data_IF_060310841578
#
_entry.id   IF_060310841578
#
_cell.length_a   1.000
_cell.length_b   1.000
_cell.length_c   1.000
_cell.angle_alpha   90.00
_cell.angle_beta   90.00
_cell.angle_gamma   90.00
#
_symmetry.space_group_name_H-M   'P 1'
#
loop_
_entity.id
_entity.type
_entity.pdbx_description
1 polymer ?
#
# COMPACT_ATOMS: atom_id res chain seq x y z
N UNK A 1 -1.08 9.18 19.02
CA UNK A 1 -1.64 7.71 18.62
C UNK A 1 -0.54 6.91 19.27
N UNK A 2 -0.82 5.46 20.48
CA UNK A 2 -0.03 4.57 20.70
C UNK A 2 0.77 4.11 19.41
N UNK A 3 2.09 3.07 19.28
CA UNK A 3 2.24 2.12 18.57
C UNK A 3 0.91 1.18 18.16
N UNK A 4 0.34 0.19 18.96
CA UNK A 4 -1.12 -0.03 18.69
C UNK A 4 -1.65 0.00 18.08
N UNK A 5 -2.42 1.43 18.03
CA UNK A 5 -3.50 2.14 17.54
C UNK A 5 -2.91 2.05 16.07
N UNK A 6 -2.12 2.79 15.56
CA UNK A 6 -1.26 2.42 14.34
C UNK A 6 -1.00 1.58 13.63
N UNK A 7 -0.87 0.12 14.53
CA UNK A 7 -0.74 -1.15 14.26
C UNK A 7 -2.18 -1.30 13.67
N UNK A 8 -3.21 -1.31 14.33
CA UNK A 8 -4.71 -1.53 14.30
C UNK A 8 -5.29 -0.99 13.16
N UNK A 9 -5.10 0.27 13.11
CA UNK A 9 -5.28 1.19 12.35
C UNK A 9 -4.51 0.81 10.62
N UNK A 10 -3.57 -0.06 10.72
CA UNK A 10 -2.75 -0.45 9.90
C UNK A 10 -3.72 -2.03 9.33
N UNK A 11 -3.50 -2.82 10.04
CA UNK A 11 -4.49 -4.36 9.98
C UNK A 11 -5.52 -4.12 9.53
N UNK A 12 -6.45 -3.01 9.93
CA UNK A 12 -7.85 -2.35 9.55
C UNK A 12 -7.83 -2.04 7.74
N UNK A 13 -7.13 -1.41 7.96
CA UNK A 13 -6.82 -0.80 5.79
C UNK A 13 -6.64 -1.94 5.20
N UNK A 14 -5.58 -2.43 5.37
CA UNK A 14 -5.40 -4.03 4.91
C UNK A 14 -6.49 -4.59 4.44
N UNK A 15 -6.97 -4.86 5.73
CA UNK A 15 -8.14 -5.50 5.52
C UNK A 15 -9.65 -5.00 4.65
N UNK A 16 -10.02 -3.51 4.99
CA UNK A 16 -11.00 -2.86 3.83
C UNK A 16 -10.15 -2.83 2.55
N UNK A 17 -9.05 -2.68 2.08
CA UNK A 17 -8.58 -2.85 0.74
C UNK A 17 -8.43 -4.26 -0.15
N UNK A 18 -8.40 -5.36 0.89
CA UNK A 18 -8.78 -6.74 0.52
C UNK A 18 -10.50 -6.94 0.23
N UNK A 19 -11.22 -6.25 1.42
CA UNK A 19 -12.94 -6.78 1.04
C UNK A 19 -13.40 -6.29 -0.21
N UNK A 20 -12.66 -4.78 -0.13
CA UNK A 20 -13.61 -3.92 -1.45
C UNK A 20 -13.26 -4.89 -2.48
N UNK A 21 -11.90 -5.27 -2.83
CA UNK A 21 -11.37 -5.39 -3.80
C UNK A 21 -12.11 -7.27 -3.98
N UNK A 22 -12.48 -7.55 -2.75
CA UNK A 22 -13.22 -8.86 -2.58
C UNK A 22 -14.50 -8.71 -3.98
N UNK A 23 -14.85 -7.94 -3.07
CA UNK A 23 -16.58 -7.36 -3.19
C UNK A 23 -16.83 -6.90 -4.62
N UNK A 24 -15.92 -6.36 -5.22
CA UNK A 24 -16.06 -5.79 -6.75
C UNK A 24 -15.92 -7.07 -7.50
N UNK A 25 -14.71 -7.97 -6.94
CA UNK A 25 -14.23 -9.20 -7.65
C UNK A 25 -15.77 -10.10 -8.00
N UNK A 26 -16.33 -10.29 -7.00
CA UNK A 26 -17.54 -11.19 -6.79
C UNK A 26 -18.70 -10.92 -7.53
N UNK A 27 -19.23 -9.30 -7.34
CA UNK A 27 -20.58 -8.81 -8.29
C UNK A 27 -19.86 -8.40 -9.64
N UNK A 28 -19.01 -9.08 -10.26
CA UNK A 28 -18.90 -9.24 -12.10
C UNK A 28 -19.10 -8.10 -12.48
N UNK A 29 -18.36 -6.79 -11.63
CA UNK A 29 -18.32 -5.37 -12.47
C UNK A 29 -17.22 -5.47 -13.44
N UNK A 30 -18.12 -5.32 -14.77
CA UNK A 30 -17.51 -6.08 -16.16
C UNK A 30 -16.61 -4.34 -16.67
N UNK A 31 -16.77 -3.51 -15.94
CA UNK A 31 -16.04 -2.05 -16.08
C UNK A 31 -14.86 -1.53 -15.49
N UNK A 32 -14.31 -2.87 -14.86
CA UNK A 32 -13.02 -2.38 -13.74
C UNK A 32 -12.08 -2.36 -14.58
N UNK A 33 -11.23 -0.56 -14.64
CA UNK A 33 -9.79 -0.58 -15.80
C UNK A 33 -9.09 -1.43 -16.05
N UNK A 34 -8.53 -2.04 -16.39
CA UNK A 34 -7.51 -3.11 -16.15
C UNK A 34 -6.50 -3.28 -15.12
N UNK A 35 -7.14 -2.68 -13.79
CA UNK A 35 -6.00 -2.61 -12.76
C UNK A 35 -6.50 -3.37 -11.47
N UNK A 36 -7.80 -3.91 -11.52
CA UNK A 36 -8.48 -4.45 -10.13
C UNK A 36 -8.47 -6.25 -10.10
N UNK A 37 -8.34 -6.51 -9.81
CA UNK A 37 -8.14 -7.58 -9.41
C UNK A 37 -7.47 -9.56 -8.90
N UNK A 38 -5.98 -7.66 -8.11
CA UNK A 38 -4.95 -8.81 -7.61
C UNK A 38 -5.23 -9.19 -5.84
N UNK A 39 -5.27 -10.56 -5.67
CA UNK A 39 -4.88 -10.90 -4.03
C UNK A 39 -3.75 -9.50 -3.62
N UNK A 40 -3.81 -9.07 -2.93
CA UNK A 40 -2.66 -8.06 -2.23
C UNK A 40 -1.78 -8.58 -1.71
N UNK A 41 -1.71 -9.93 -1.18
CA UNK A 41 -0.61 -10.70 -0.85
C UNK A 41 0.42 -11.17 -2.50
N UNK A 42 0.13 -11.30 -3.47
CA UNK A 42 0.36 -11.86 -4.80
C UNK A 42 0.97 -10.11 -5.11
N UNK A 43 0.88 -8.83 -4.93
CA UNK A 43 0.56 -7.80 -5.36
C UNK A 43 2.41 -7.37 -5.45
N UNK A 44 2.96 -7.77 -4.45
CA UNK A 44 4.27 -7.51 -3.90
C UNK A 44 5.48 -8.32 -4.45
N UNK A 45 4.55 -9.89 -4.61
CA UNK A 45 5.17 -10.36 -5.91
C UNK A 45 5.77 -10.34 -6.80
N UNK A 46 4.53 -9.98 -7.89
CA UNK A 46 4.16 -8.94 -8.98
C UNK A 46 5.30 -8.08 -9.21
N UNK A 47 5.09 -6.88 -8.65
CA UNK A 47 5.85 -5.49 -8.67
C UNK A 47 7.02 -5.73 -8.44
N UNK A 48 7.69 -6.99 -7.55
CA UNK A 48 9.49 -7.12 -7.65
C UNK A 48 9.83 -7.93 -8.85
N UNK A 49 8.42 -8.95 -9.42
CA UNK A 49 8.93 -9.90 -10.90
C UNK A 49 9.11 -8.50 -11.65
N UNK A 50 8.11 -7.89 -11.55
CA UNK A 50 8.43 -6.76 -12.97
C UNK A 50 9.57 -5.46 -12.85
N UNK A 51 9.86 -5.41 -11.67
CA UNK A 51 10.67 -4.05 -11.51
C UNK A 51 12.38 -4.87 -11.84
N UNK A 52 12.41 -6.17 -11.26
CA UNK A 52 13.85 -6.66 -11.06
C UNK A 52 14.05 -8.29 -11.57
N UNK A 53 13.15 -8.84 -12.46
CA UNK A 53 13.23 -9.80 -13.02
C UNK A 53 14.32 -10.19 -13.79
N UNK A 54 15.08 -9.16 -14.52
CA UNK A 54 16.05 -9.49 -15.52
C UNK A 54 17.56 -8.88 -14.84
N UNK A 55 17.11 -7.94 -13.68
CA UNK A 55 18.68 -7.67 -12.72
C UNK A 55 18.86 -9.22 -11.99
N UNK A 56 17.80 -9.98 -11.36
CA UNK A 56 18.02 -10.82 -10.60
C UNK A 56 17.75 -12.26 -11.86
N UNK A 57 17.49 -12.28 -12.38
CA UNK A 57 17.74 -13.55 -13.64
C UNK A 57 19.41 -13.95 -13.95
N UNK A 58 20.08 -12.18 -14.05
CA UNK A 58 21.56 -12.22 -14.23
C UNK A 58 22.13 -12.49 -13.33
N UNK A 59 22.06 -11.90 -12.00
CA UNK A 59 22.71 -12.33 -10.52
C UNK A 59 22.70 -13.70 -10.34
N UNK A 60 21.36 -14.67 -10.60
CA UNK A 60 21.42 -15.92 -10.38
C UNK A 60 22.00 -16.75 -11.12
N UNK A 61 22.00 -16.21 -12.43
CA UNK A 61 23.01 -17.32 -14.08
C UNK A 61 24.81 -16.96 -13.07
N UNK A 62 25.23 -15.42 -12.82
CA UNK A 62 26.64 -15.53 -12.83
C UNK A 62 26.90 -16.00 -11.31
N UNK A 63 26.09 -16.11 -10.31
CA UNK A 63 26.31 -16.92 -9.02
C UNK A 63 26.66 -18.44 -9.02
N UNK A 64 25.91 -18.87 -10.22
CA UNK A 64 25.32 -20.34 -10.13
C UNK A 64 26.40 -20.59 -10.94
N UNK A 65 27.59 -19.73 -11.66
CA UNK A 65 28.88 -20.27 -12.31
C UNK A 65 29.94 -19.67 -11.58
N UNK A 66 29.89 -18.56 -10.68
CA UNK A 66 31.05 -18.39 -10.01
C UNK A 66 30.40 -17.92 -8.70
N UNK A 67 30.35 -19.08 -7.64
CA UNK A 67 29.82 -18.60 -6.30
C UNK A 67 31.11 -18.34 -5.05
N UNK A 68 30.83 -17.80 -4.11
CA UNK A 68 31.87 -17.57 -2.89
C UNK A 68 32.37 -18.75 -2.82
N UNK A 69 33.56 -19.13 -2.36
CA UNK A 69 33.84 -20.00 -2.29
C UNK A 69 35.54 -19.45 -0.83
N UNK A 70 35.62 -20.77 -0.34
CA UNK A 70 37.08 -20.41 0.62
C UNK A 70 37.79 -21.51 0.40
N UNK A 71 38.79 -21.34 0.25
CA UNK A 71 40.44 -21.93 -0.12
C UNK A 71 40.69 -22.83 1.46
N UNK A 72 40.25 -24.02 2.04
CA UNK A 72 40.94 -24.89 3.15
C UNK A 72 41.71 -25.66 2.93
N UNK A 73 42.94 -25.56 3.80
CA UNK A 73 43.59 -26.60 3.49
C UNK A 73 43.65 -27.99 5.02
N UNK A 74 42.85 -28.90 4.45
CA UNK A 74 43.07 -30.00 4.71
C UNK A 74 44.33 -31.14 4.19
N UNK A 75 44.41 -31.84 5.78
CA UNK A 75 45.58 -32.95 5.57
C UNK A 75 44.89 -34.26 5.26
N UNK A 76 45.24 -35.37 4.06
CA UNK A 76 45.04 -36.52 4.05
C UNK A 76 46.23 -37.49 4.04
N UNK A 77 45.84 -38.20 4.62
CA UNK A 77 46.98 -39.58 4.32
C UNK A 77 46.68 -40.15 3.60
N UNK A 78 48.34 -40.31 2.73
CA UNK A 78 48.97 -40.91 1.58
C UNK A 78 49.83 -41.96 1.98
N UNK A 79 49.93 -42.71 1.00
CA UNK A 79 50.93 -43.19 1.23
C UNK A 79 52.74 -42.41 0.68
N UNK A 80 53.45 -42.87 1.62
CA UNK A 80 55.01 -42.32 1.63
C UNK A 80 55.82 -41.70 0.46
N UNK A 81 55.57 -42.97 -0.30
CA UNK A 81 55.69 -42.80 -2.01
C UNK A 81 55.00 -41.75 -2.79
N UNK A 82 53.87 -41.56 -2.76
CA UNK A 82 53.06 -40.74 -3.17
C UNK A 82 53.64 -39.59 -3.18
N UNK A 83 53.99 -39.04 -1.36
CA UNK A 83 53.85 -37.73 -0.84
C UNK A 83 55.25 -36.85 -1.69
N UNK A 84 56.24 -37.52 -2.46
CA UNK A 84 57.26 -36.20 -3.27
C UNK A 84 56.84 -36.18 -4.03
N UNK A 85 55.46 -35.35 -4.72
CA UNK A 85 54.74 -34.85 -5.55
C UNK A 85 53.94 -33.81 -4.95
N UNK A 86 54.15 -33.50 -3.59
CA UNK A 86 53.22 -32.81 -2.39
C UNK A 86 54.35 -32.04 -1.81
N UNK A 87 54.03 -30.64 -1.55
CA UNK A 87 54.72 -29.55 -0.73
C UNK A 87 54.34 -30.24 0.64
N UNK A 88 55.42 -30.71 1.32
CA UNK A 88 55.34 -31.16 2.27
C UNK A 88 55.49 -29.64 3.47
N UNK A 89 54.78 -29.19 4.52
CA UNK A 89 54.45 -28.39 5.21
C UNK A 89 55.31 -28.87 6.71
N UNK A 90 55.83 -27.85 7.68
CA UNK A 90 56.10 -27.71 8.61
C UNK A 90 55.32 -28.95 9.65
N UNK A 91 53.66 -28.62 9.58
CA UNK A 91 52.55 -29.72 10.20
C UNK A 91 52.53 -31.73 9.97
N UNK A 92 53.26 -31.53 8.28
CA UNK A 92 52.87 -32.89 8.07
C UNK A 92 54.41 -33.35 8.58
N UNK A 93 55.81 -32.70 8.75
CA UNK A 93 56.73 -33.15 9.07
C UNK A 93 56.85 -33.31 10.74
N UNK A 94 56.28 -32.42 11.32
CA UNK A 94 55.85 -32.84 13.12
C UNK A 94 55.42 -33.63 13.43
N UNK A 95 54.18 -34.26 12.68
CA UNK A 95 53.36 -35.06 13.07
C UNK A 95 54.25 -36.77 12.79
N UNK A 96 54.90 -36.55 11.34
CA UNK A 96 55.46 -37.62 11.20
C UNK A 96 56.88 -37.85 12.08
N UNK A 97 57.43 -37.22 12.56
CA UNK A 97 58.50 -36.91 13.31
C UNK A 97 57.55 -37.55 14.76
N UNK A 98 56.61 -36.79 15.75
CA UNK A 98 56.25 -37.52 16.46
C UNK A 98 55.23 -38.97 16.57
N UNK A 99 55.49 -39.40 15.19
CA UNK A 99 54.89 -40.89 15.09
C UNK A 99 56.29 -42.01 15.05
N UNK A 100 57.20 -41.79 15.34
CA UNK A 100 58.64 -42.21 15.72
C UNK A 100 59.07 -42.09 14.18
N UNK A 101 58.68 -41.55 13.08
CA UNK A 101 59.56 -41.40 11.86
C UNK A 101 59.46 -42.93 10.75
N UNK A 102 58.52 -44.03 11.41
CA UNK A 102 58.53 -45.21 10.66
C UNK A 102 57.29 -45.64 10.45
N UNK A 103 56.51 -44.58 9.97
CA UNK A 103 54.86 -44.43 8.99
C UNK A 103 54.87 -44.89 7.89
N UNK A 104 54.27 -45.65 7.33
CA UNK A 104 54.64 -46.00 5.49
C UNK A 104 53.41 -44.68 4.97
N UNK A 105 52.61 -43.55 5.92
CA UNK A 105 51.72 -42.96 5.17
C UNK A 105 52.44 -41.33 5.92
N UNK A 106 51.90 -40.59 5.19
CA UNK A 106 52.46 -38.70 5.54
C UNK A 106 50.74 -38.16 5.40
N UNK A 107 50.60 -37.40 6.28
CA UNK A 107 49.12 -36.41 6.10
C UNK A 107 49.71 -35.15 5.68
N UNK A 108 49.54 -35.12 4.02
CA UNK A 108 50.31 -33.43 3.36
C UNK A 108 49.19 -33.14 3.33
N UNK A 109 49.43 -32.15 3.11
CA UNK A 109 48.52 -30.61 3.05
C UNK A 109 47.82 -30.92 1.43
N UNK A 110 46.33 -30.76 1.47
CA UNK A 110 45.81 -30.59 0.12
C UNK A 110 44.86 -29.40 0.38
N UNK A 111 45.28 -28.89 -0.44
CA UNK A 111 43.81 -27.09 -0.97
C UNK A 111 42.85 -28.11 -1.52
N UNK A 112 41.47 -27.72 -0.95
CA UNK A 112 40.13 -27.98 -1.48
C UNK A 112 39.30 -26.82 -1.41
N UNK A 113 38.87 -26.55 -2.23
CA UNK A 113 37.82 -25.32 -2.14
C UNK A 113 36.94 -25.78 -1.74
N UNK A 114 36.09 -24.81 -0.60
CA UNK A 114 34.82 -25.01 0.06
C UNK A 114 34.09 -23.71 -0.30
N UNK A 115 32.90 -24.23 -0.64
CA UNK A 115 31.40 -23.93 -0.78
C UNK A 115 30.34 -23.52 -0.09
N UNK A 116 30.69 -24.12 1.43
CA UNK A 116 29.58 -24.32 2.32
C UNK A 116 30.21 -22.72 3.23
N UNK A 117 30.27 -22.00 2.42
CA UNK A 117 30.56 -20.47 3.28
C UNK A 117 29.22 -19.30 3.65
N UNK A 118 29.45 -19.00 4.76
CA UNK A 118 28.17 -17.81 5.47
C UNK A 118 27.48 -17.77 4.43
N UNK A 119 28.05 -16.75 3.41
CA UNK A 119 26.96 -16.12 2.23
C UNK A 119 26.36 -17.28 1.13
N UNK A 120 26.84 -18.18 0.93
CA UNK A 120 26.29 -19.18 0.24
C UNK A 120 25.34 -19.84 1.15
N UNK A 121 25.34 -20.09 1.97
CA UNK A 121 24.33 -20.70 2.74
C UNK A 121 22.83 -19.80 3.08
N UNK A 122 23.16 -18.67 3.34
CA UNK A 122 22.68 -17.27 3.52
C UNK A 122 21.80 -16.97 2.28
N UNK A 123 22.40 -17.41 0.86
CA UNK A 123 21.95 -17.50 -0.34
C UNK A 123 20.61 -18.77 -0.44
N UNK A 124 21.44 -19.90 -0.17
CA UNK A 124 20.42 -21.11 0.10
C UNK A 124 19.18 -20.88 0.97
N UNK A 125 19.31 -20.30 2.10
CA UNK A 125 18.16 -19.87 2.99
C UNK A 125 16.94 -18.61 1.81
N UNK A 126 17.65 -17.71 1.45
CA UNK A 126 16.74 -16.78 0.43
C UNK A 126 16.49 -17.36 -0.31
N UNK A 127 16.78 -18.26 -1.44
CA UNK A 127 16.49 -18.55 -2.44
C UNK A 127 14.89 -19.78 -2.27
N UNK A 128 15.29 -20.52 -0.75
CA UNK A 128 14.12 -21.63 -0.93
C UNK A 128 12.49 -20.72 -0.03
N UNK A 129 12.84 -19.78 0.30
CA UNK A 129 11.89 -18.13 0.66
C UNK A 129 11.35 -17.99 -0.67
N UNK A 130 12.11 -17.19 -1.29
CA UNK A 130 11.45 -16.84 -2.81
C UNK A 130 10.69 -17.69 -3.84
N UNK A 131 11.16 -18.87 -3.90
CA UNK A 131 10.64 -20.00 -4.35
C UNK A 131 9.18 -20.21 -3.92
N UNK A 132 9.23 -20.46 -2.90
CA UNK A 132 7.78 -20.24 -1.76
C UNK A 132 7.00 -18.60 -2.49
N UNK A 133 7.02 -18.12 -2.44
CA UNK A 133 6.35 -16.63 -3.01
C UNK A 133 6.24 -16.67 -4.10
N UNK A 134 7.59 -17.30 -5.31
CA UNK A 134 7.22 -17.65 -6.83
C UNK A 134 6.24 -18.65 -7.33
N UNK A 135 6.24 -19.57 -6.38
CA UNK A 135 5.29 -20.98 -6.70
C UNK A 135 3.77 -20.08 -5.79
N UNK A 136 3.49 -19.28 -4.83
CA UNK A 136 2.25 -18.43 -4.89
C UNK A 136 2.06 -18.20 -6.55
N UNK A 137 2.06 -17.30 -6.94
CA UNK A 137 2.04 -16.45 -8.03
C UNK A 137 2.02 -17.35 -9.60
N UNK A 138 2.59 -18.61 -9.19
CA UNK A 138 2.85 -19.65 -10.55
C UNK A 138 1.40 -20.11 -10.32
N UNK A 139 1.05 -20.42 -9.11
CA UNK A 139 -0.04 -21.45 -8.92
C UNK A 139 -1.79 -20.61 -8.68
N UNK A 140 -1.44 -19.19 -8.77
CA UNK A 140 -2.44 -17.99 -8.75
C UNK A 140 -3.71 -18.48 -10.14
N UNK A 141 -5.03 -18.80 -9.60
CA UNK A 141 -5.44 -19.36 -10.95
C UNK A 141 -5.85 -17.68 -11.76
N UNK A 142 -5.66 -17.38 -12.92
CA UNK A 142 -5.60 -15.92 -13.68
C UNK A 142 -7.07 -16.70 -14.73
N UNK A 143 -8.09 -16.88 -14.02
CA UNK A 143 -9.22 -17.16 -15.34
C UNK A 143 -9.42 -16.19 -16.28
N UNK A 144 -8.77 -14.91 -16.69
CA UNK A 144 -9.02 -14.10 -17.09
C UNK A 144 -7.71 -13.84 -17.96
N UNK A 145 -6.38 -14.11 -17.85
CA UNK A 145 -5.55 -13.74 -18.20
C UNK A 145 -4.23 -13.09 -18.08
N UNK A 146 -5.17 -11.90 -16.99
CA UNK A 146 -4.52 -10.51 -16.70
C UNK A 146 -3.35 -10.25 -16.43
N UNK A 147 -2.72 -11.44 -15.73
CA UNK A 147 -1.50 -11.68 -15.40
C UNK A 147 -0.55 -12.63 -15.99
N UNK A 148 -0.88 -13.19 -17.32
CA UNK A 148 -0.05 -13.51 -17.94
C UNK A 148 1.33 -13.67 -18.17
N UNK A 149 1.74 -12.20 -18.22
CA UNK A 149 2.70 -11.67 -18.50
C UNK A 149 3.90 -12.05 -16.65
N UNK A 150 3.46 -11.61 -15.87
CA UNK A 150 3.89 -11.64 -14.15
C UNK A 150 4.16 -13.19 -14.06
N UNK A 151 2.90 -14.52 -14.19
CA UNK A 151 3.45 -15.86 -14.23
C UNK A 151 4.34 -15.94 -15.24
N UNK A 152 4.76 -15.64 -16.03
CA UNK A 152 5.15 -16.22 -17.28
C UNK A 152 7.18 -15.67 -16.68
N UNK A 153 6.92 -14.32 -16.05
CA UNK A 153 8.45 -14.36 -15.53
C UNK A 153 8.78 -14.69 -14.16
N UNK A 154 7.68 -15.12 -13.45
CA UNK A 154 8.14 -15.85 -12.23
C UNK A 154 8.05 -17.16 -12.63
N UNK A 155 7.74 -18.12 -13.76
CA UNK A 155 8.43 -19.12 -14.17
C UNK A 155 9.55 -19.09 -14.44
N UNK A 156 10.15 -18.28 -15.65
CA UNK A 156 11.30 -17.84 -16.06
C UNK A 156 12.52 -17.78 -14.66
N UNK A 157 12.23 -16.53 -13.73
CA UNK A 157 13.07 -16.79 -12.97
C UNK A 157 12.91 -18.07 -11.44
N UNK A 158 11.54 -18.96 -11.89
CA UNK A 158 11.77 -20.26 -10.79
C UNK A 158 13.11 -21.29 -11.73
N UNK A 159 13.10 -20.94 -13.05
CA UNK A 159 13.46 -21.76 -14.14
C UNK A 159 15.69 -21.86 -13.36
N UNK A 160 15.82 -20.37 -13.47
CA UNK A 160 17.10 -20.00 -13.05
C UNK A 160 17.19 -20.20 -11.69
N UNK A 161 16.06 -20.24 -10.74
CA UNK A 161 16.48 -20.70 -9.51
C UNK A 161 17.33 -22.44 -9.49
N UNK A 162 16.18 -23.51 -10.25
CA UNK A 162 16.27 -24.83 -10.57
C UNK A 162 17.85 -25.06 -10.97
N UNK A 163 18.08 -24.16 -12.25
CA UNK A 163 19.11 -24.41 -12.80
C UNK A 163 20.52 -24.17 -11.47
N UNK A 164 20.77 -23.03 -10.38
CA UNK A 164 21.29 -22.67 -9.80
C UNK A 164 21.39 -23.82 -8.38
N UNK A 165 20.09 -24.23 -8.77
CA UNK A 165 20.14 -25.39 -7.44
C UNK A 165 20.59 -26.85 -7.48
N UNK A 166 20.54 -27.25 -9.41
CA UNK A 166 21.27 -28.37 -10.19
C UNK A 166 22.93 -27.91 -9.70
N UNK A 167 23.49 -27.20 -9.51
CA UNK A 167 25.12 -26.96 -9.10
C UNK A 167 25.38 -28.16 -8.06
N UNK A 168 26.78 -28.87 -8.28
CA UNK A 168 27.51 -29.53 -7.29
C UNK A 168 27.72 -28.76 -6.36
N UNK A 169 27.76 -27.68 -6.24
CA UNK A 169 28.36 -26.54 -5.27
C UNK A 169 27.33 -26.43 -4.30
N UNK A 170 26.12 -26.33 -5.08
CA UNK A 170 25.14 -26.12 -4.25
C UNK A 170 24.37 -26.68 -3.12
N UNK A 171 24.62 -28.43 -4.04
CA UNK A 171 23.97 -29.28 -2.90
C UNK A 171 25.42 -29.50 -1.52
N UNK A 172 26.45 -29.10 -1.86
CA UNK A 172 27.35 -29.03 -0.53
C UNK A 172 27.11 -28.27 0.52
N UNK A 173 26.13 -27.10 0.57
CA UNK A 173 26.06 -25.86 1.39
C UNK A 173 24.79 -26.77 2.15
N UNK A 174 25.29 -26.35 3.44
CA UNK A 174 24.52 -26.57 4.49
C UNK A 174 23.77 -25.94 5.05
N UNK A 175 22.16 -26.25 5.48
CA UNK A 175 21.71 -25.11 6.25
C UNK A 175 21.69 -24.25 7.53
N UNK A 176 20.95 -23.50 7.20
CA UNK A 176 21.18 -22.25 8.80
C UNK A 176 19.85 -21.68 8.89
N UNK A 177 19.98 -21.95 10.17
CA UNK A 177 18.57 -21.59 11.17
C UNK A 177 18.78 -19.87 11.30
N UNK A 178 19.65 -19.61 11.36
CA UNK A 178 19.60 -18.24 12.29
C UNK A 178 20.49 -16.89 10.88
N UNK A 179 19.40 -16.07 10.52
CA UNK A 179 20.10 -14.79 9.72
C UNK A 179 20.93 -13.90 10.02
N UNK A 180 22.00 -14.05 10.60
CA UNK A 180 23.11 -13.05 10.58
C UNK A 180 24.02 -12.81 8.82
N UNK A 181 23.41 -11.11 8.72
CA UNK A 181 24.00 -11.21 6.66
C UNK A 181 25.17 -10.50 7.25
N UNK A 182 26.23 -11.12 6.93
CA UNK A 182 27.88 -10.74 6.77
C UNK A 182 27.97 -9.57 5.71
N UNK A 183 28.65 -8.82 6.04
CA UNK A 183 29.01 -7.13 5.24
C UNK A 183 29.57 -7.71 3.90
N UNK A 184 30.17 -8.75 4.21
CA UNK A 184 30.90 -9.19 2.37
C UNK A 184 29.57 -9.82 1.77
N UNK A 185 28.25 -10.09 1.89
CA UNK A 185 27.32 -10.81 1.17
C UNK A 185 26.48 -9.57 0.41
N UNK A 186 26.37 -8.13 1.43
CA UNK A 186 25.88 -7.15 0.89
C UNK A 186 27.34 -6.19 -0.15
N UNK A 187 28.17 -6.21 0.15
CA UNK A 187 28.93 -5.83 -0.67
C UNK A 187 29.33 -6.70 -1.89
N UNK A 188 29.27 -7.79 -2.37
CA UNK A 188 28.67 -8.55 -3.50
C UNK A 188 27.67 -8.14 -4.19
N UNK A 189 27.60 -7.08 -5.37
CA UNK A 189 26.29 -7.01 -6.30
C UNK A 189 25.41 -7.77 -6.48
N UNK A 190 26.16 -9.19 -6.88
CA UNK A 190 25.14 -9.85 -7.06
C UNK A 190 24.31 -10.82 -5.79
N UNK A 191 24.97 -10.90 -4.79
CA UNK A 191 23.78 -11.41 -3.43
C UNK A 191 23.35 -10.38 -2.97
N UNK A 192 23.88 -9.19 -3.50
CA UNK A 192 23.33 -8.00 -2.42
C UNK A 192 21.64 -7.56 -3.34
N UNK A 193 21.61 -7.68 -4.88
CA UNK A 193 20.42 -7.78 -5.34
C UNK A 193 19.61 -9.00 -5.33
N UNK A 194 19.80 -10.18 -5.25
CA UNK A 194 19.39 -11.38 -4.23
C UNK A 194 18.42 -10.92 -2.93
N UNK A 195 19.09 -10.63 -2.37
CA UNK A 195 18.65 -9.61 -1.06
C UNK A 195 17.53 -8.92 -1.09
N UNK A 196 17.92 -8.06 -1.69
CA UNK A 196 16.84 -7.15 -1.83
C UNK A 196 15.56 -7.79 -2.41
N UNK A 197 15.69 -8.10 -3.10
CA UNK A 197 14.37 -9.17 -3.88
C UNK A 197 13.95 -9.97 -2.19
N UNK A 198 14.57 -10.39 -1.70
CA UNK A 198 14.07 -11.01 -0.61
C UNK A 198 13.59 -10.29 0.32
N UNK A 199 14.16 -9.02 0.75
CA UNK A 199 13.37 -8.29 1.62
C UNK A 199 11.90 -7.76 1.38
N UNK A 200 12.13 -7.53 -0.24
CA UNK A 200 10.74 -7.05 -0.98
C UNK A 200 9.78 -8.26 -0.69
N UNK A 201 10.08 -9.28 -0.92
CA UNK A 201 9.24 -11.06 -0.74
C UNK A 201 8.48 -11.33 0.63
N UNK A 202 9.35 -11.07 1.39
CA UNK A 202 9.48 -11.77 2.37
C UNK A 202 9.54 -10.56 3.53
N UNK A 203 8.54 -9.66 3.30
CA UNK A 203 8.97 -8.50 4.53
C UNK A 203 7.44 -8.70 5.41
N UNK A 204 6.25 -9.71 5.28
CA UNK A 204 5.37 -9.49 5.77
C UNK A 204 5.38 -9.91 7.49
N UNK A 205 6.65 -10.02 7.51
CA UNK A 205 6.59 -9.96 9.32
C UNK A 205 7.56 -9.36 10.61
N UNK A 206 8.13 -8.44 9.98
CA UNK A 206 8.67 -7.06 10.01
C UNK A 206 8.38 -5.76 10.27
N UNK A 207 7.27 -5.93 11.50
CA UNK A 207 7.03 -4.32 11.84
C UNK A 207 8.03 -3.26 11.24
N UNK A 208 7.84 -2.34 11.18
CA UNK A 208 8.66 -1.35 10.47
C UNK A 208 9.91 -1.03 12.09
N UNK A 209 10.80 -1.83 12.43
CA UNK A 209 11.89 -1.06 13.09
C UNK A 209 11.79 0.27 12.56
N UNK A 210 11.17 1.44 12.89
CA UNK A 210 11.22 2.45 12.34
C UNK A 210 12.44 3.21 13.17
N UNK A 211 13.67 3.00 12.62
CA UNK A 211 14.80 4.35 12.46
C UNK A 211 14.07 5.42 12.14
N UNK A 212 13.79 6.29 12.68
CA UNK A 212 13.06 7.23 12.46
C UNK A 212 13.77 8.50 12.23
N UNK A 213 13.96 9.60 11.91
CA UNK A 213 13.54 10.77 12.38
C UNK A 213 12.22 11.25 12.31
N UNK A 214 11.72 11.40 13.16
CA UNK A 214 10.50 11.53 13.59
C UNK A 214 9.40 12.23 12.67
N UNK A 215 9.77 12.64 12.10
CA UNK A 215 9.02 14.07 10.79
C UNK A 215 8.34 13.03 10.15
N UNK A 216 9.19 12.14 9.14
CA UNK A 216 8.48 10.91 8.48
C UNK A 216 7.53 10.35 8.79
N UNK A 217 7.39 10.20 10.28
CA UNK A 217 6.19 9.18 10.36
C UNK A 217 5.37 10.00 10.60
N UNK A 218 5.42 11.45 10.72
CA UNK A 218 4.36 11.59 11.15
C UNK A 218 3.13 12.40 9.90
N UNK A 219 3.97 12.54 8.66
CA UNK A 219 3.57 12.42 7.28
C UNK A 219 2.73 11.14 6.89
N UNK A 220 3.79 9.96 7.10
CA UNK A 220 2.99 8.72 6.64
C UNK A 220 1.55 8.67 7.70
N UNK A 221 1.49 8.66 8.82
CA UNK A 221 0.36 8.43 9.83
C UNK A 221 -0.80 9.50 9.52
N UNK A 222 -0.84 10.27 9.16
CA UNK A 222 -1.73 11.63 8.51
C UNK A 222 -2.35 10.79 7.31
N UNK A 223 -1.49 10.28 6.25
CA UNK A 223 -2.42 9.99 5.10
C UNK A 223 -2.44 8.59 5.13
N UNK A 224 -2.23 8.08 5.94
CA UNK A 224 -2.64 6.35 6.21
C UNK A 224 -4.10 6.53 6.89
N UNK A 225 -4.04 7.26 7.77
CA UNK A 225 -5.59 7.89 7.92
C UNK A 225 -6.42 8.33 7.07
N UNK A 226 -5.94 9.13 6.74
CA UNK A 226 -7.05 9.81 5.22
C UNK A 226 -7.62 8.71 4.61
N UNK A 227 -6.52 7.72 4.27
CA UNK A 227 -6.76 6.56 3.01
C UNK A 227 -7.95 6.16 3.83
N UNK A 228 -7.55 5.64 4.90
CA UNK A 228 -8.46 4.42 6.09
C UNK A 228 -9.52 5.28 6.32
N UNK A 229 -10.06 6.35 6.74
CA UNK A 229 -11.36 7.44 6.49
C UNK A 229 -11.93 6.77 5.40
N UNK A 230 -11.49 7.46 4.08
CA UNK A 230 -11.98 6.90 2.56
C UNK A 230 -12.17 5.91 2.53
N UNK A 231 -11.50 4.45 3.18
CA UNK A 231 -12.17 3.17 2.91
C UNK A 231 -13.34 2.74 3.36
N UNK A 232 -13.09 3.38 4.42
CA UNK A 232 -14.16 3.08 5.59
C UNK A 232 -15.79 3.52 5.63
N UNK A 233 -15.23 5.33 4.24
CA UNK A 233 -16.64 5.57 3.88
C UNK A 233 -16.92 5.01 2.80
N UNK A 234 -15.63 4.49 1.95
CA UNK A 234 -16.65 3.51 1.29
C UNK A 234 -17.42 2.30 1.28
N UNK A 235 -17.22 1.56 2.31
CA UNK A 235 -17.34 0.60 3.46
C UNK A 235 -18.83 0.90 3.54
N UNK A 236 -18.79 1.98 4.64
CA UNK A 236 -20.27 2.35 4.65
C UNK A 236 -21.32 2.94 3.58
N UNK A 237 -20.93 2.98 2.66
CA UNK A 237 -21.89 3.12 1.29
C UNK A 237 -22.14 2.14 0.13
N UNK A 238 -21.09 1.42 0.86
CA UNK A 238 -21.06 -0.01 0.08
C UNK A 238 -22.56 -0.93 0.58
N UNK A 239 -22.72 -0.59 1.93
CA UNK A 239 -23.76 -1.20 2.91
C UNK A 239 -25.46 -0.97 2.17
N UNK A 240 -25.66 -0.16 1.46
CA UNK A 240 -26.97 0.03 1.05
C UNK A 240 -27.07 0.76 -0.61
N UNK A 241 -25.34 0.87 -0.94
CA UNK A 241 -25.55 1.47 -2.38
C UNK A 241 -24.30 0.45 -2.96
N UNK A 242 -24.89 -0.65 -4.14
CA UNK A 242 -23.82 -1.26 -5.00
C UNK A 242 -23.01 -0.66 -5.34
N UNK A 243 -22.04 -1.07 -5.37
CA UNK A 243 -20.38 -0.29 -6.54
C UNK A 243 -20.70 -0.77 -7.98
N UNK A 244 -21.14 0.37 -8.57
CA UNK A 244 -21.17 0.25 -10.10
C UNK A 244 -19.28 0.62 -10.56
N UNK A 245 -18.71 1.46 -10.57
CA UNK A 245 -17.51 1.60 -11.00
C UNK A 245 -16.55 1.89 -9.76
N UNK A 246 -15.22 1.41 -9.86
CA UNK A 246 -14.17 2.03 -8.88
C UNK A 246 -12.88 2.38 -10.34
N UNK A 247 -12.10 3.99 -10.21
CA UNK A 247 -11.16 4.50 -10.51
C UNK A 247 -10.08 4.08 -9.32
N UNK A 248 -9.12 2.87 -9.56
CA UNK A 248 -8.60 2.92 -8.31
C UNK A 248 -7.20 2.85 -8.33
N UNK A 249 -6.70 3.87 -8.25
CA UNK A 249 -5.05 4.35 -8.68
C UNK A 249 -4.28 4.12 -7.33
N UNK A 250 -3.15 2.75 -7.20
CA UNK A 250 -2.67 2.53 -6.03
C UNK A 250 -1.16 2.75 -6.58
N UNK A 251 -0.70 3.70 -5.70
CA UNK A 251 0.89 4.12 -5.89
C UNK A 251 2.23 3.34 -4.86
N UNK A 252 3.01 2.66 -5.46
CA UNK A 252 4.18 1.97 -4.79
C UNK A 252 5.14 2.79 -4.60
N UNK A 253 5.64 3.03 -3.31
CA UNK A 253 6.87 3.78 -3.32
C UNK A 253 7.87 3.36 -2.86
N UNK A 254 9.53 3.40 -3.52
CA UNK A 254 10.34 2.93 -3.61
C UNK A 254 10.44 2.27 -1.75
N UNK A 255 10.38 3.31 -0.52
CA UNK A 255 10.48 2.38 0.40
C UNK A 255 9.86 2.06 1.43
N UNK A 256 8.34 2.13 0.90
CA UNK A 256 6.88 1.79 1.52
C UNK A 256 6.20 0.80 0.86
N UNK A 257 6.68 -0.37 1.79
CA UNK A 257 5.34 -1.73 1.95
C UNK A 257 4.36 -1.39 1.82
N UNK A 258 3.50 -0.29 1.85
CA UNK A 258 2.36 -0.17 1.91
C UNK A 258 2.09 0.38 0.64
N UNK A 259 0.56 0.03 -0.04
CA UNK A 259 0.13 0.87 -1.44
C UNK A 259 -0.73 2.16 -0.84
N UNK A 260 0.00 3.20 -1.55
CA UNK A 260 -0.86 4.26 -0.99
C UNK A 260 -2.07 4.33 -2.18
N UNK A 261 -2.96 5.26 -1.79
CA UNK A 261 -4.41 5.44 -2.98
C UNK A 261 -3.39 6.91 -3.50
N UNK A 262 -3.96 7.40 -5.05
CA UNK A 262 -3.33 8.25 -5.65
C UNK A 262 -5.04 9.22 -5.58
N UNK A 263 -3.88 10.61 -5.42
CA UNK A 263 -4.92 11.65 -5.98
C UNK A 263 -6.39 11.65 -6.65
N UNK A 264 -7.63 11.65 -6.46
CA UNK A 264 -8.34 11.96 -7.53
C UNK A 264 -8.46 10.01 -7.50
N UNK A 265 -8.15 9.42 -6.63
CA UNK A 265 -9.15 7.86 -6.26
C UNK A 265 -10.86 7.95 -6.36
N UNK A 266 -11.30 7.63 -6.87
CA UNK A 266 -12.75 7.52 -7.13
C UNK A 266 -13.42 6.30 -7.52
N UNK A 267 -14.96 5.90 -6.36
CA UNK A 267 -15.70 5.10 -6.28
C UNK A 267 -17.00 5.50 -6.72
N UNK A 268 -17.58 4.71 -7.57
CA UNK A 268 -18.92 5.06 -7.64
C UNK A 268 -20.05 3.86 -6.95
N UNK A 269 -21.09 4.13 -6.68
CA UNK A 269 -22.26 3.64 -6.14
C UNK A 269 -23.53 4.05 -6.75
N UNK A 270 -24.18 2.57 -6.82
CA UNK A 270 -26.29 3.01 -7.70
C UNK A 270 -26.76 2.35 -6.73
N UNK A 271 -27.87 2.78 -6.56
CA UNK A 271 -29.20 2.40 -6.38
C UNK A 271 -30.31 2.80 -6.61
N UNK A 272 -30.94 2.06 -7.54
CA UNK A 272 -31.69 2.91 -8.07
C UNK A 272 -31.50 3.96 -9.21
N UNK A 273 -32.08 5.02 -9.10
CA UNK A 273 -31.77 6.22 -10.26
C UNK A 273 -30.84 7.31 -8.86
N UNK A 274 -30.09 6.85 -8.04
CA UNK A 274 -29.66 7.83 -7.03
C UNK A 274 -27.77 6.99 -7.61
N UNK A 275 -27.07 7.77 -7.87
CA UNK A 275 -25.27 7.64 -7.90
C UNK A 275 -24.77 7.96 -6.91
N UNK A 276 -23.71 7.81 -6.01
CA UNK A 276 -23.21 8.05 -5.24
C UNK A 276 -21.44 8.06 -5.74
N UNK A 277 -20.75 9.40 -5.67
CA UNK A 277 -19.29 9.43 -6.46
C UNK A 277 -18.35 9.69 -4.98
N UNK A 278 -17.55 8.83 -4.38
CA UNK A 278 -16.75 8.97 -3.24
C UNK A 278 -15.27 9.27 -4.07
N UNK A 279 -14.29 10.49 -3.63
CA UNK A 279 -13.43 10.57 -4.53
C UNK A 279 -12.03 11.23 -3.23
N UNK A 280 -11.22 10.28 -2.97
CA UNK A 280 -10.07 10.67 -2.65
C UNK A 280 -9.25 11.58 -2.99
N UNK A 281 -8.89 12.88 -2.09
CA UNK A 281 -7.43 13.68 -2.39
C UNK A 281 -7.74 14.38 -3.59
N UNK A 282 -9.01 15.10 -4.16
CA UNK A 282 -8.73 15.95 -4.59
C UNK A 282 -8.86 17.06 -5.00
N UNK A 283 -7.97 18.34 -6.25
CA UNK A 283 -7.99 19.37 -5.92
C UNK A 283 -9.10 19.93 -6.87
N UNK A 284 -9.82 20.74 -6.76
CA UNK A 284 -10.68 21.37 -7.19
C UNK A 284 -10.03 22.58 -7.62
N UNK A 285 -11.17 23.07 -9.06
CA UNK A 285 -10.62 24.23 -9.36
C UNK A 285 -11.25 25.23 -9.03
N UNK A 286 -10.25 26.49 -9.53
CA UNK A 286 -10.96 27.54 -8.66
C UNK A 286 -11.61 28.51 -9.50
N UNK A 287 -12.05 27.93 -10.88
CA UNK A 287 -12.57 28.61 -11.82
C UNK A 287 -13.70 27.67 -12.45
N UNK A 288 -14.62 28.49 -12.35
CA UNK A 288 -16.47 27.68 -12.89
C UNK A 288 -16.26 26.86 -14.24
N UNK A 289 -15.25 27.73 -15.22
CA UNK A 289 -14.89 27.16 -16.59
C UNK A 289 -14.28 25.96 -16.54
N UNK A 290 -13.99 25.36 -15.59
CA UNK A 290 -12.50 24.45 -15.59
C UNK A 290 -13.68 23.46 -14.92
N UNK A 291 -14.71 23.11 -14.60
CA UNK A 291 -16.01 22.58 -14.09
C UNK A 291 -16.85 21.80 -15.11
N UNK A 292 -17.11 20.70 -14.80
CA UNK A 292 -18.41 19.94 -15.83
C UNK A 292 -19.30 19.30 -14.90
N UNK A 293 -20.48 18.55 -15.24
CA UNK A 293 -21.44 17.57 -14.77
C UNK A 293 -20.71 16.88 -13.80
N UNK A 294 -19.70 16.23 -14.53
CA UNK A 294 -19.25 15.06 -13.96
C UNK A 294 -18.26 15.70 -12.44
N UNK A 295 -17.54 16.50 -12.73
CA UNK A 295 -16.78 17.31 -11.31
C UNK A 295 -17.09 18.66 -11.31
N UNK A 296 -18.71 19.19 -10.51
CA UNK A 296 -19.61 20.15 -10.69
C UNK A 296 -18.85 20.79 -9.62
N UNK A 297 -17.67 20.82 -8.47
CA UNK A 297 -17.54 21.75 -7.64
C UNK A 297 -16.28 22.38 -8.00
N UNK A 298 -16.56 23.56 -7.88
CA UNK A 298 -15.37 24.53 -7.45
C UNK A 298 -15.04 25.44 -6.74
N UNK A 299 -13.76 25.81 -6.10
CA UNK A 299 -13.49 26.74 -4.81
C UNK A 299 -13.13 28.67 -5.18
N UNK A 300 -14.37 29.11 -5.09
CA UNK A 300 -14.28 30.60 -5.44
C UNK A 300 -13.28 31.30 -4.59
N UNK A 301 -12.43 31.93 -5.71
CA UNK A 301 -11.33 32.85 -5.24
C UNK A 301 -11.35 34.12 -3.84
N UNK A 302 -11.44 34.10 -2.91
CA UNK A 302 -11.58 35.15 -2.44
C UNK A 302 -10.25 36.07 -1.85
N UNK A 303 -10.51 37.58 -2.56
CA UNK A 303 -9.84 38.26 -3.32
C UNK A 303 -9.06 38.82 -2.21
N UNK A 304 -8.90 38.42 -0.77
CA UNK A 304 -7.80 38.34 0.53
C UNK A 304 -6.95 37.55 1.03
N UNK A 305 -7.51 36.28 0.08
CA UNK A 305 -6.30 34.93 0.71
C UNK A 305 -5.84 34.57 -0.17
N UNK A 306 -4.07 34.73 0.31
CA UNK A 306 -3.01 34.56 -0.37
C UNK A 306 -2.77 32.93 -1.18
N UNK A 307 -3.39 32.10 0.02
CA UNK A 307 -4.14 30.35 -0.38
C UNK A 307 -4.91 29.91 -0.40
N UNK A 308 -5.23 29.41 -1.24
CA UNK A 308 -6.75 29.09 -1.52
C UNK A 308 -7.10 27.52 -0.96
N UNK A 309 -7.34 27.22 -0.16
CA UNK A 309 -7.69 25.46 0.49
C UNK A 309 -8.76 25.18 -0.55
N UNK A 310 -8.33 24.32 -1.74
CA UNK A 310 -9.01 23.65 -2.56
C UNK A 310 -8.94 22.40 -2.63
N UNK A 311 -8.28 21.35 -2.22
CA UNK A 311 -7.67 20.16 -1.86
C UNK A 311 -8.43 19.58 -0.74
N UNK A 312 -9.97 19.22 -0.69
CA UNK A 312 -10.33 18.38 0.29
C UNK A 312 -10.04 16.52 0.11
N UNK A 313 -9.61 16.25 1.81
CA UNK A 313 -9.33 15.04 1.95
C UNK A 313 -9.92 13.98 1.30
N UNK A 314 -11.38 13.49 1.43
CA UNK A 314 -12.95 13.50 0.60
C UNK A 314 -13.40 14.26 0.70
N UNK A 315 -14.32 13.69 -0.69
CA UNK A 315 -15.27 14.36 -1.01
C UNK A 315 -17.22 13.66 -1.51
N UNK A 316 -17.57 13.15 -1.01
CA UNK A 316 -19.00 12.79 -1.07
C UNK A 316 -19.96 13.44 -1.79
N UNK A 317 -20.25 12.97 -3.47
CA UNK A 317 -21.18 13.92 -4.06
C UNK A 317 -22.36 12.92 -4.59
N UNK A 318 -23.71 13.32 -4.62
CA UNK A 318 -24.80 12.48 -5.17
C UNK A 318 -25.48 12.65 -6.12
N UNK A 319 -25.68 12.38 -7.14
CA UNK A 319 -26.64 12.36 -8.48
C UNK A 319 -27.84 11.94 -8.76
N UNK A 320 -28.39 11.91 -9.42
CA UNK A 320 -29.29 11.87 -9.94
C UNK A 320 -29.92 11.72 -11.49
N UNK A 321 -29.77 9.96 -11.80
CA UNK A 321 -29.50 9.72 -13.13
C UNK A 321 -30.18 9.68 -14.25
N UNK A 322 -32.01 10.10 -13.76
CA UNK A 322 -32.96 10.57 -15.25
C UNK A 322 -33.15 11.99 -15.26
N UNK A 323 -32.90 12.65 -14.38
CA UNK A 323 -32.45 14.39 -15.20
C UNK A 323 -31.09 14.62 -15.08
N UNK A 324 -30.53 13.74 -15.12
CA UNK A 324 -29.05 14.20 -15.00
C UNK A 324 -28.52 15.02 -14.14
N UNK A 325 -28.98 15.44 -12.90
CA UNK A 325 -28.60 16.30 -11.57
C UNK A 325 -27.94 15.90 -11.10
N UNK A 326 -27.11 17.07 -10.82
CA UNK A 326 -26.00 17.12 -9.29
C UNK A 326 -26.55 17.32 -8.20
N UNK A 327 -26.94 16.83 -6.92
CA UNK A 327 -27.66 17.05 -6.23
C UNK A 327 -27.08 17.45 -5.37
N UNK A 328 -25.75 18.13 -4.72
CA UNK A 328 -24.93 18.89 -3.78
C UNK A 328 -23.75 17.17 -3.28
N UNK A 329 -23.17 17.60 -2.32
CA UNK A 329 -21.71 17.29 -2.15
C UNK A 329 -22.33 17.79 -0.37
N UNK A 330 -21.05 16.18 0.42
CA UNK A 330 -20.31 16.95 1.50
C UNK A 330 -19.14 16.80 1.48
N UNK A 331 -18.15 17.24 2.35
CA UNK A 331 -16.66 17.18 2.45
C UNK A 331 -16.38 16.58 3.77
N UNK A 332 -15.27 15.51 3.86
CA UNK A 332 -14.90 14.95 4.88
C UNK A 332 -13.50 15.47 4.94
N UNK A 333 -12.93 15.75 6.16
CA UNK A 333 -11.80 16.36 6.07
C UNK A 333 -10.53 15.45 7.39
N UNK A 334 -9.95 15.04 7.15
CA UNK A 334 -9.35 13.81 7.85
C UNK A 334 -8.05 14.98 9.38
N UNK A 335 -8.29 14.99 10.09
CA UNK A 335 -7.43 15.66 11.03
C UNK A 335 -6.91 14.71 12.08
N UNK A 336 -5.87 14.07 11.51
CA UNK A 336 -5.07 13.20 12.95
C UNK A 336 -4.10 13.94 14.08
N UNK A 337 -5.01 14.38 14.51
CA UNK A 337 -4.39 15.53 16.07
C UNK A 337 -5.62 15.89 16.80
N UNK A 338 -5.29 15.85 17.85
CA UNK A 338 -6.49 16.38 18.75
C UNK A 338 -7.17 17.72 18.36
N UNK A 339 -8.42 17.57 19.03
CA UNK A 339 -9.12 18.87 18.49
C UNK A 339 -9.04 20.05 19.07
N UNK A 340 -8.83 20.56 20.37
CA UNK A 340 -8.20 21.31 20.88
C UNK A 340 -7.00 22.18 20.19
N UNK A 341 -6.19 21.65 19.38
CA UNK A 341 -5.05 21.66 18.31
C UNK A 341 -5.50 22.65 16.94
N UNK A 342 -6.72 22.41 16.62
CA UNK A 342 -7.02 22.70 14.98
C UNK A 342 -8.60 23.48 15.29
N UNK A 343 -9.55 22.83 16.31
CA UNK A 343 -10.62 23.46 16.23
C UNK A 343 -10.76 25.30 16.72
N UNK A 344 -10.17 25.41 17.74
CA UNK A 344 -9.51 26.76 18.63
C UNK A 344 -8.82 27.70 17.51
N UNK A 345 -7.85 27.22 16.62
CA UNK A 345 -7.30 28.29 15.87
C UNK A 345 -7.85 29.28 15.36
N UNK A 346 -7.44 30.05 15.25
CA UNK A 346 -8.29 31.71 15.49
C UNK A 346 -7.57 32.28 14.29
N UNK A 347 -6.75 31.85 13.22
CA UNK A 347 -6.44 32.16 11.90
C UNK A 347 -7.07 31.58 10.91
N UNK A 348 -6.77 32.85 9.89
CA UNK A 348 -7.26 32.25 8.57
C UNK A 348 -6.32 31.48 7.65
N UNK A 349 -5.37 30.76 7.82
CA UNK A 349 -4.17 29.77 7.81
C UNK A 349 -4.65 28.67 8.53
N UNK A 350 -5.67 28.35 9.89
CA UNK A 350 -5.72 27.64 10.56
C UNK A 350 -6.67 26.38 10.08
N UNK A 351 -6.45 25.17 10.66
CA UNK A 351 -7.48 23.84 10.28
C UNK A 351 -8.77 24.56 10.29
N UNK A 352 -9.31 25.22 10.90
CA UNK A 352 -10.67 26.11 11.03
C UNK A 352 -10.81 26.62 10.36
N UNK A 353 -9.79 27.55 9.47
CA UNK A 353 -10.35 28.14 7.99
C UNK A 353 -10.49 26.88 7.04
N UNK A 354 -9.22 26.13 6.83
CA UNK A 354 -9.66 24.98 5.73
C UNK A 354 -11.04 24.68 5.51
N UNK A 355 -11.61 24.26 6.95
CA UNK A 355 -12.93 23.92 6.73
C UNK A 355 -14.01 24.89 6.50
N UNK A 356 -14.04 25.69 7.07
CA UNK A 356 -14.64 27.33 6.71
C UNK A 356 -14.80 27.45 5.09
N UNK A 357 -13.82 27.44 4.42
CA UNK A 357 -13.62 27.52 3.09
C UNK A 357 -14.09 26.72 2.15
N UNK A 358 -13.99 25.14 2.50
CA UNK A 358 -14.57 24.25 1.92
C UNK A 358 -16.17 24.62 2.18
N UNK A 359 -16.99 25.39 3.51
CA UNK A 359 -18.30 25.40 3.35
C UNK A 359 -18.53 26.60 2.54
N UNK A 360 -17.86 27.40 2.60
CA UNK A 360 -18.30 28.83 2.99
C UNK A 360 -17.86 29.27 1.09
N UNK A 361 -16.76 28.81 0.48
CA UNK A 361 -16.66 29.17 -0.60
C UNK A 361 -16.74 28.13 -2.08
N UNK A 362 -17.29 26.84 -1.80
CA UNK A 362 -17.52 26.39 -2.33
C UNK A 362 -18.47 26.47 -3.37
N UNK A 363 -18.33 26.53 -4.84
CA UNK A 363 -19.87 26.69 -5.53
C UNK A 363 -20.25 25.47 -6.85
N UNK A 364 -21.04 25.86 -7.62
CA UNK A 364 -21.25 24.88 -8.54
C UNK A 364 -22.55 25.49 -9.68
N UNK A 365 -22.43 25.20 -10.66
CA UNK A 365 -23.40 26.17 -11.48
C UNK A 365 -24.18 25.12 -12.17
N UNK A 366 -24.14 23.29 -11.69
CA UNK A 366 -25.20 21.97 -12.37
C UNK A 366 -26.21 21.77 -10.96
N UNK A 367 -25.53 22.36 -9.75
CA UNK A 367 -26.67 21.82 -8.71
C UNK A 367 -28.25 21.78 -9.39
N UNK A 368 -29.08 20.93 -9.02
CA UNK A 368 -30.14 21.18 -9.54
C UNK A 368 -30.68 21.86 -10.67
N UNK A 369 -29.43 21.65 -11.81
CA UNK A 369 -29.58 22.53 -12.79
C UNK A 369 -30.30 24.14 -12.80
N UNK A 370 -31.30 24.79 -13.64
CA UNK A 370 -31.05 26.08 -13.75
C UNK A 370 -32.03 26.05 -12.44
N UNK A 371 -33.07 25.38 -11.70
CA UNK A 371 -33.56 25.85 -10.89
C UNK A 371 -32.90 26.22 -9.59
N UNK A 372 -31.40 24.97 -9.52
CA UNK A 372 -30.67 25.35 -8.41
C UNK A 372 -29.87 26.43 -8.59
N UNK A 373 -29.68 27.08 -9.79
CA UNK A 373 -28.81 28.32 -9.78
C UNK A 373 -29.88 29.73 -9.44
N UNK A 374 -31.35 29.79 -9.32
CA UNK A 374 -32.23 30.51 -9.22
C UNK A 374 -32.52 30.68 -7.79
N UNK A 375 -32.39 29.37 -7.23
CA UNK A 375 -32.52 29.57 -5.70
C UNK A 375 -31.26 29.37 -4.57
N UNK A 376 -30.12 29.63 -5.28
CA UNK A 376 -29.05 29.83 -5.09
C UNK A 376 -28.88 28.80 -3.97
N UNK A 377 -28.94 27.63 -4.47
CA UNK A 377 -28.64 26.05 -3.53
C UNK A 377 -27.07 26.29 -3.48
N UNK A 378 -26.71 26.25 -1.86
CA UNK A 378 -25.66 25.10 -1.90
C UNK A 378 -25.18 24.06 -2.05
N UNK A 379 -24.08 23.74 -3.33
CA UNK A 379 -23.28 22.71 -3.30
C UNK A 379 -22.89 21.80 -2.05
N UNK A 380 -22.38 22.44 -1.71
CA UNK A 380 -21.82 21.69 0.03
C UNK A 380 -22.87 21.89 1.10
N UNK A 381 -23.50 20.82 1.60
CA UNK A 381 -23.95 20.78 2.94
C UNK A 381 -23.89 21.07 4.41
N UNK A 382 -22.71 19.95 4.11
CA UNK A 382 -21.93 20.06 5.05
C UNK A 382 -20.45 19.78 5.13
N UNK A 383 -19.43 19.46 5.96
CA UNK A 383 -17.85 19.77 6.15
C UNK A 383 -17.64 19.18 7.57
N UNK A 384 -17.47 18.02 7.78
CA UNK A 384 -17.23 17.28 8.88
C UNK A 384 -15.32 16.47 8.47
N UNK A 385 -14.88 17.36 9.87
CA UNK A 385 -13.35 17.05 10.59
C UNK A 385 -13.64 15.98 10.85
N UNK A 386 -12.75 15.11 10.99
CA UNK A 386 -12.55 13.67 11.17
C UNK A 386 -11.36 13.37 12.02
N UNK A 387 -11.59 12.86 13.14
CA UNK A 387 -10.13 12.93 14.21
C UNK A 387 -10.28 11.94 15.33
N UNK A 388 -9.48 11.30 15.08
CA UNK A 388 -8.93 9.79 16.21
C UNK A 388 -9.17 10.32 17.47
N UNK A 389 -9.12 11.49 18.13
CA UNK A 389 -8.91 12.11 19.23
C UNK A 389 -10.35 11.84 20.03
N UNK A 390 -9.72 11.09 21.51
CA UNK A 390 -10.84 10.55 22.14
C UNK A 390 -11.63 11.48 23.26
N UNK A 391 -10.85 13.38 23.11
CA UNK A 391 -11.18 14.01 24.12
C UNK A 391 -12.77 13.92 23.87
N UNK A 392 -13.65 14.46 25.35
CA UNK A 392 -15.46 14.55 25.16
C UNK A 392 -15.68 15.97 24.44
N UNK A 393 -14.40 16.95 24.51
CA UNK A 393 -15.40 17.91 23.91
C UNK A 393 -15.75 18.24 22.34
N UNK A 394 -16.04 17.39 21.63
CA UNK A 394 -16.46 17.40 20.12
C UNK A 394 -17.90 17.70 20.38
N UNK A 395 -18.58 18.85 20.91
CA UNK A 395 -19.66 19.42 20.41
C UNK A 395 -19.78 19.60 19.12
N UNK A 396 -20.50 18.93 18.09
CA UNK A 396 -20.90 19.41 16.87
C UNK A 396 -21.71 21.19 17.00
N UNK A 397 -20.50 21.92 16.41
CA UNK A 397 -21.77 23.16 16.26
C UNK A 397 -21.90 23.26 14.98
N UNK A 398 -23.23 22.74 14.99
CA UNK A 398 -23.99 22.86 13.58
C UNK A 398 -24.69 24.06 12.86
N UNK A 399 -24.42 25.42 13.99
CA UNK A 399 -24.33 26.75 13.20
C UNK A 399 -24.05 27.27 11.80
N UNK A 400 -22.62 26.51 11.63
CA UNK A 400 -21.88 26.91 10.42
C UNK A 400 -21.96 25.94 9.39
N UNK A 401 -22.52 24.71 9.93
CA UNK A 401 -22.38 23.53 8.83
C UNK A 401 -20.87 22.70 8.96
N UNK A 402 -20.59 22.84 9.85
CA UNK A 402 -19.14 22.43 10.04
C UNK A 402 -18.94 21.38 11.43
N UNK A 403 -18.94 20.31 11.36
CA UNK A 403 -18.75 19.38 12.31
C UNK A 403 -17.77 18.52 12.81
N UNK A 404 -16.77 18.31 13.99
CA UNK A 404 -16.11 17.37 14.67
C UNK A 404 -16.61 16.38 14.78
N UNK A 405 -16.26 14.99 14.26
CA UNK A 405 -16.59 13.71 14.49
C UNK A 405 -15.39 12.56 14.69
N UNK A 406 -15.50 11.70 15.68
CA UNK A 406 -14.59 11.06 16.31
C UNK A 406 -14.69 10.06 15.00
N UNK A 407 -13.41 9.69 14.42
CA UNK A 407 -13.32 8.49 13.70
C UNK A 407 -12.06 7.66 13.41
N UNK A 408 -11.96 6.39 14.22
CA UNK A 408 -10.92 5.69 14.70
C UNK A 408 -11.24 4.24 14.35
N UNK A 409 -9.79 3.30 13.75
CA UNK A 409 -10.17 2.31 14.15
C UNK A 409 -10.15 2.03 15.71
N UNK A 410 -11.12 0.97 16.01
CA UNK A 410 -11.29 0.60 16.82
C UNK A 410 -11.51 -0.77 17.05
N UNK A 411 -11.71 -1.89 18.35
CA UNK A 411 -12.78 -3.05 18.24
C UNK A 411 -13.75 -2.74 18.76
N UNK A 412 -14.16 -1.44 19.43
CA UNK A 412 -15.21 -1.10 19.54
C UNK A 412 -16.21 0.16 18.42
N UNK A 413 -17.25 -0.71 17.94
CA UNK A 413 -17.76 0.08 16.65
C UNK A 413 -18.96 1.36 16.83
N UNK A 414 -18.83 1.60 18.27
CA UNK A 414 -19.75 2.69 18.33
C UNK A 414 -19.47 4.15 17.44
N UNK A 415 -18.27 4.65 17.92
CA UNK A 415 -17.62 5.61 16.79
C UNK A 415 -18.13 5.40 15.49
N UNK A 416 -17.50 4.28 14.92
CA UNK A 416 -18.25 3.97 13.40
C UNK A 416 -19.57 4.05 12.80
N UNK A 417 -20.40 3.38 14.23
CA UNK A 417 -21.86 3.36 13.77
C UNK A 417 -22.58 4.99 13.86
N UNK A 418 -21.87 5.91 14.80
CA UNK A 418 -22.12 7.49 15.06
C UNK A 418 -22.21 7.81 13.17
N UNK A 419 -20.73 7.52 12.62
CA UNK A 419 -20.22 8.48 11.41
C UNK A 419 -21.33 8.00 10.45
N UNK A 420 -21.56 6.51 10.66
CA UNK A 420 -22.18 5.77 9.52
C UNK A 420 -23.66 6.10 9.39
N UNK A 421 -24.38 6.70 11.00
CA UNK A 421 -25.54 7.87 10.81
C UNK A 421 -25.52 8.69 10.05
N UNK A 422 -24.20 9.70 10.18
CA UNK A 422 -24.57 11.14 9.65
C UNK A 422 -23.86 10.69 8.36
N UNK A 423 -23.41 9.75 7.72
CA UNK A 423 -23.60 9.58 5.99
C UNK A 423 -24.76 9.25 5.34
N UNK A 424 -25.01 8.28 5.87
CA UNK A 424 -26.51 8.03 5.55
C UNK A 424 -27.49 9.53 5.60
N UNK A 425 -27.58 10.17 6.94
CA UNK A 425 -28.38 10.97 6.83
C UNK A 425 -28.27 12.42 5.98
N UNK A 426 -26.99 12.61 5.45
CA UNK A 426 -26.54 13.50 4.46
C UNK A 426 -27.12 13.05 3.24
N UNK A 427 -26.91 11.91 2.67
CA UNK A 427 -26.95 11.23 1.67
C UNK A 427 -28.65 11.45 1.58
N UNK A 428 -29.35 11.34 2.65
CA UNK A 428 -30.75 11.43 2.61
C UNK A 428 -31.38 12.68 2.29
N UNK A 429 -31.25 13.86 3.22
CA UNK A 429 -30.74 15.19 3.39
C UNK A 429 -30.67 15.56 1.81
N UNK A 430 -29.74 15.30 1.02
CA UNK A 430 -29.54 15.63 -0.51
C UNK A 430 -30.84 15.17 -1.40
N UNK A 431 -31.19 13.62 -1.15
CA UNK A 431 -32.22 12.91 -1.57
C UNK A 431 -33.56 13.89 -1.66
N UNK A 432 -34.30 13.77 -0.06
CA UNK A 432 -35.17 14.82 0.19
C UNK A 432 -35.38 15.99 -0.39
N UNK A 433 -34.48 17.01 -0.62
CA UNK A 433 -34.36 17.98 -1.16
C UNK A 433 -34.75 18.33 -2.15
N UNK A 434 -34.00 16.90 -3.02
CA UNK A 434 -34.27 16.79 -4.79
C UNK A 434 -35.77 16.50 -4.59
N UNK A 435 -36.47 15.73 -3.87
CA UNK A 435 -37.57 14.74 -4.39
C UNK A 435 -38.46 16.64 -3.79
N UNK A 436 -38.34 17.04 -2.88
CA UNK A 436 -39.06 18.64 -2.60
C UNK A 436 -39.13 19.61 -4.11
N UNK A 437 -38.00 19.62 -4.25
CA UNK A 437 -37.76 20.71 -5.83
C UNK A 437 -38.29 19.64 -6.73
N UNK A 438 -38.65 18.69 -7.24
CA UNK A 438 -39.53 17.84 -8.00
C UNK A 438 -40.53 17.82 -7.93
N UNK A 439 -41.55 17.70 -6.52
CA UNK A 439 -42.78 18.04 -6.56
C UNK A 439 -43.39 19.79 -7.04
N UNK A 440 -42.55 20.05 -6.41
CA UNK A 440 -42.46 21.82 -7.02
C UNK A 440 -42.88 21.96 -8.27
N UNK A 441 -41.83 21.69 -8.75
CA UNK A 441 -41.91 21.51 -10.17
C UNK A 441 -43.23 20.77 -10.92
N UNK A 442 -43.24 19.69 -10.27
CA UNK A 442 -44.52 19.21 -11.06
C UNK A 442 -45.75 19.28 -10.27
N UNK A 443 -46.30 20.53 -9.89
CA UNK A 443 -47.01 21.23 -9.41
C UNK A 443 -47.45 22.69 -9.96
N UNK A 444 -46.33 23.12 -10.76
CA UNK A 444 -46.06 24.35 -11.68
C UNK A 444 -46.30 25.41 -10.85
N UNK A 445 -45.38 25.46 -9.72
CA UNK A 445 -45.29 26.28 -9.17
C UNK A 445 -43.81 27.08 -9.42
N UNK A 446 -42.68 26.95 -10.41
CA UNK A 446 -41.89 27.45 -10.53
C UNK A 446 -41.53 26.91 -12.12
#
# INVERSE_FOLDING_TARGET
MSISEWKMMKEDLEKEIYGLTSDIINNNISNLGNKVGFPFELREAFSVIDKFSDEISLALVDIAENPKFEIKKEYEEIPKERATSFKLDRETIRRYLQRGGNVNTLKVPVTKINYDVQENRILRMIIRKCESSLNKVINYSDSKGIYAKYKQEAIKLRKKIMNLKSKNWYMQISEINNMYIPHSFIMDSRYSKIYDMYRKLCDDEKSLKINASFSHVWKQSSYMYEMWCFLKVCRIILEEYPIINIDWNLEYGREIVFPFLSEGTKFRFKKENIIIEVVFDKILPTNKNDTSLEEPLFIAKNHNNARTHNRPDIIVSVFEEEMNWYLGSYVLECKYRKINSFWYENSTRSSRGQLETYYNNARSIYVMGDIGNRLQIRPVTKVYALTPDESEDGESEEEFGIVVKRFKASENEENQNLVKKEIYKEIGSLIERYNCIKQIMNNGVI
#
